data_IF_310797582871
#
_entry.id   IF_310797582871
#
_cell.length_a   1.000
_cell.length_b   1.000
_cell.length_c   1.000
_cell.angle_alpha   90.00
_cell.angle_beta   90.00
_cell.angle_gamma   90.00
#
_symmetry.space_group_name_H-M   'P 1'
#
loop_
_entity.id
_entity.type
_entity.pdbx_description
1 polymer ?
#
# COMPACT_ATOMS: atom_id res chain seq x y z
N UNK A 1 15.14 14.50 3.79
CA UNK A 1 13.85 15.06 5.68
C UNK A 1 12.59 14.27 5.03
N UNK A 2 11.82 13.97 6.40
CA UNK A 2 10.24 13.54 6.08
C UNK A 2 9.93 14.81 5.51
N UNK A 3 8.74 14.59 5.02
CA UNK A 3 7.99 16.36 4.27
C UNK A 3 7.13 16.18 5.26
N UNK A 4 6.49 17.25 5.69
CA UNK A 4 5.94 18.09 6.55
C UNK A 4 4.36 18.06 5.48
N UNK A 5 3.13 18.42 5.90
CA UNK A 5 1.72 18.76 5.57
C UNK A 5 2.17 19.99 4.04
N UNK A 6 2.96 20.78 5.04
CA UNK A 6 3.04 22.19 3.50
C UNK A 6 3.84 21.83 2.91
N UNK A 7 5.07 21.33 2.70
CA UNK A 7 5.96 20.43 1.91
C UNK A 7 5.10 19.89 0.98
N UNK A 8 4.46 18.92 1.74
CA UNK A 8 3.47 17.15 0.87
C UNK A 8 2.89 18.56 -0.50
N UNK A 9 2.10 19.35 -0.08
CA UNK A 9 0.95 20.22 -0.43
C UNK A 9 1.51 20.84 -1.87
N UNK A 10 2.74 22.05 -1.18
CA UNK A 10 3.80 22.31 -2.49
C UNK A 10 4.38 21.43 -3.41
N UNK A 11 4.61 19.99 -2.89
CA UNK A 11 5.33 19.11 -4.51
C UNK A 11 3.82 18.81 -4.98
N UNK A 12 2.70 18.30 -4.30
CA UNK A 12 2.01 17.66 -5.40
C UNK A 12 0.99 19.20 -6.02
N UNK A 13 0.95 20.53 -5.99
CA UNK A 13 0.57 21.35 -6.26
C UNK A 13 1.27 21.51 -7.61
N UNK A 14 2.95 21.47 -6.96
CA UNK A 14 4.26 21.57 -8.52
C UNK A 14 3.78 20.74 -9.49
N UNK A 15 3.06 19.73 -9.52
CA UNK A 15 3.48 18.65 -9.73
C UNK A 15 4.13 17.69 -10.05
N UNK A 16 5.54 17.34 -9.11
CA UNK A 16 6.24 16.88 -8.16
C UNK A 16 5.86 15.46 -7.86
N UNK A 17 4.82 15.47 -7.29
CA UNK A 17 4.34 13.99 -6.41
C UNK A 17 2.86 13.84 -6.85
N UNK A 18 2.37 13.27 -7.98
CA UNK A 18 1.06 12.95 -8.26
C UNK A 18 0.62 11.73 -7.28
N UNK A 19 -1.15 11.86 -6.99
CA UNK A 19 -1.74 11.06 -6.26
C UNK A 19 -2.86 10.57 -6.90
N UNK A 20 -3.34 9.80 -7.46
CA UNK A 20 -4.69 9.80 -7.92
C UNK A 20 -5.54 8.39 -7.72
N UNK A 21 -6.69 8.88 -7.22
CA UNK A 21 -7.77 10.18 -7.71
C UNK A 21 -7.09 10.57 -6.07
N UNK A 22 -6.85 12.10 -6.16
CA UNK A 22 -6.60 12.45 -4.85
C UNK A 22 -7.70 13.37 -4.39
N UNK A 23 -7.13 13.27 -2.86
CA UNK A 23 -8.06 13.89 -2.01
C UNK A 23 -7.17 14.78 -0.58
N UNK A 24 -7.74 16.14 -0.74
CA UNK A 24 -6.54 16.71 0.14
C UNK A 24 -7.17 15.99 1.50
N UNK A 25 -8.19 15.91 2.16
CA UNK A 25 -8.50 15.39 3.11
C UNK A 25 -7.58 14.23 3.93
N UNK A 26 -6.80 13.29 2.55
CA UNK A 26 -6.45 12.43 3.04
C UNK A 26 -4.71 12.94 3.63
N UNK A 27 -4.41 14.39 3.66
CA UNK A 27 -3.09 14.52 3.74
C UNK A 27 -2.87 14.96 5.26
N UNK A 28 -2.57 14.22 5.69
CA UNK A 28 -1.73 14.29 7.55
C UNK A 28 -1.06 15.26 7.25
N UNK A 29 -0.12 15.34 9.32
CA UNK A 29 0.61 16.24 9.38
C UNK A 29 2.07 15.82 8.90
N UNK A 30 2.48 14.79 8.50
CA UNK A 30 3.35 14.27 7.68
C UNK A 30 3.26 12.92 7.05
N UNK A 31 2.02 12.71 6.61
CA UNK A 31 1.76 11.82 5.64
C UNK A 31 0.83 11.63 4.96
N UNK A 32 0.09 10.67 4.10
CA UNK A 32 -1.32 10.62 3.11
C UNK A 32 -1.26 9.56 3.85
N UNK A 33 -3.10 9.56 3.69
CA UNK A 33 -3.55 8.32 3.75
C UNK A 33 -3.91 7.74 2.82
N UNK A 34 -3.75 6.03 2.54
CA UNK A 34 -4.34 5.65 1.24
C UNK A 34 -5.41 4.46 1.34
N UNK A 35 -5.90 4.34 0.52
CA UNK A 35 -7.41 3.76 0.18
C UNK A 35 -7.27 2.55 -0.41
N UNK A 36 -7.84 1.62 0.22
CA UNK A 36 -8.04 0.23 -0.20
C UNK A 36 -8.79 0.13 -1.39
N UNK A 37 -8.66 -0.43 -2.11
CA UNK A 37 -9.01 -0.79 -3.53
C UNK A 37 -10.65 -2.16 -3.32
N UNK A 38 -11.24 -2.53 -4.58
CA UNK A 38 -12.14 -3.42 -4.51
C UNK A 38 -12.19 -4.34 -5.06
N UNK A 39 -10.35 -5.06 -4.79
CA UNK A 39 -10.01 -6.51 -5.16
C UNK A 39 -9.01 -6.57 -4.14
N UNK A 40 -8.93 -8.48 -3.60
CA UNK A 40 -8.27 -8.72 -3.02
C UNK A 40 -8.01 -10.26 -3.77
N UNK A 41 -6.31 -10.24 -3.37
CA UNK A 41 -6.09 -11.56 -3.92
C UNK A 41 -5.64 -13.13 -2.67
N UNK A 42 -6.25 -13.53 -2.21
CA UNK A 42 -6.82 -14.58 -1.64
C UNK A 42 -6.06 -16.06 -1.46
N UNK A 43 -5.25 -16.08 -0.78
CA UNK A 43 -4.73 -17.33 -0.61
C UNK A 43 -5.31 -18.53 -0.64
N UNK A 44 -5.19 -19.73 -1.38
CA UNK A 44 -6.34 -20.73 -1.75
C UNK A 44 -5.93 -21.90 -1.26
N UNK A 45 -4.17 -22.11 -1.39
CA UNK A 45 -3.09 -23.24 -1.82
C UNK A 45 -2.19 -23.36 -0.48
N UNK A 46 -2.34 -24.56 -0.39
CA UNK A 46 -1.04 -25.15 0.74
C UNK A 46 0.16 -25.98 0.64
N UNK A 47 0.24 -25.49 -1.02
CA UNK A 47 1.57 -25.85 -2.27
C UNK A 47 2.32 -25.26 -1.03
N UNK A 48 3.74 -26.36 -0.83
CA UNK A 48 5.28 -26.30 -1.07
C UNK A 48 5.47 -25.43 -1.64
N UNK A 49 6.39 -24.01 -1.41
CA UNK A 49 6.75 -22.54 -2.22
C UNK A 49 8.60 -23.32 -2.01
N UNK A 50 9.29 -23.77 -2.69
CA UNK A 50 10.19 -24.31 -3.16
C UNK A 50 11.33 -23.34 -3.44
N UNK A 51 11.10 -22.34 -4.24
CA UNK A 51 11.60 -21.07 -5.03
C UNK A 51 11.28 -19.77 -4.52
N UNK A 52 11.96 -18.84 -4.62
CA UNK A 52 12.00 -17.98 -4.12
C UNK A 52 11.35 -17.08 -5.12
N UNK A 53 11.11 -17.30 -6.80
CA UNK A 53 10.62 -16.57 -7.94
C UNK A 53 9.42 -17.58 -8.47
N UNK A 54 8.39 -17.70 -7.24
CA UNK A 54 7.39 -18.14 -7.69
C UNK A 54 6.63 -17.29 -8.26
N UNK A 55 5.70 -16.86 -9.10
CA UNK A 55 4.13 -16.03 -9.37
C UNK A 55 3.61 -15.77 -8.39
N UNK A 56 3.15 -15.08 -7.27
CA UNK A 56 1.92 -15.67 -5.94
C UNK A 56 0.86 -15.75 -6.69
N UNK A 57 0.66 -14.87 -7.78
CA UNK A 57 -1.33 -14.93 -8.50
C UNK A 57 -1.45 -16.14 -8.65
N UNK A 58 -0.37 -17.21 -9.06
CA UNK A 58 -0.79 -18.95 -9.15
C UNK A 58 -1.05 -19.06 -7.54
N UNK A 59 -0.80 -18.65 -6.46
CA UNK A 59 -0.91 -19.18 -5.46
C UNK A 59 -2.14 -18.44 -4.71
N UNK A 60 -3.19 -17.28 -5.24
CA UNK A 60 -3.87 -16.83 -4.79
C UNK A 60 -4.98 -16.12 -6.02
N UNK A 61 -5.98 -16.44 -5.57
CA UNK A 61 -7.54 -15.94 -6.39
C UNK A 61 -7.62 -14.63 -6.15
N UNK A 62 -7.58 -13.99 -7.28
CA UNK A 62 -8.23 -12.42 -7.36
C UNK A 62 -10.11 -12.26 -7.19
N UNK A 63 -10.24 -11.65 -6.09
CA UNK A 63 -11.83 -12.13 -5.55
C UNK A 63 -11.96 -10.21 -5.37
N UNK A 64 -13.49 -10.11 -6.30
CA UNK A 64 -13.88 -8.79 -5.81
C UNK A 64 -14.85 -8.76 -4.37
N UNK A 65 -14.40 -7.50 -3.67
CA UNK A 65 -14.92 -7.54 -2.35
C UNK A 65 -15.60 -6.18 -2.54
N UNK A 66 -16.39 -5.57 -3.68
CA UNK A 66 -17.33 -4.68 -3.05
C UNK A 66 -18.85 -4.77 -2.24
N UNK A 67 -18.94 -5.73 -1.40
CA UNK A 67 -19.57 -6.70 -0.49
C UNK A 67 -18.54 -6.77 0.58
N UNK A 68 -17.58 -6.12 0.54
CA UNK A 68 -16.75 -6.58 1.93
C UNK A 68 -16.11 -7.80 2.04
N UNK A 69 -14.94 -8.15 2.95
CA UNK A 69 -14.55 -9.56 2.62
C UNK A 69 -14.30 -9.51 4.43
N UNK A 70 -14.83 -10.44 5.17
CA UNK A 70 -14.13 -11.23 6.15
C UNK A 70 -12.73 -11.51 6.59
N UNK A 71 -11.59 -11.35 7.14
CA UNK A 71 -10.07 -11.59 6.74
C UNK A 71 -10.84 -12.25 8.61
N UNK A 72 -10.03 -13.23 8.27
CA UNK A 72 -9.89 -14.00 9.78
C UNK A 72 -8.84 -14.15 10.06
N UNK A 73 -8.57 -14.43 11.63
CA UNK A 73 -7.52 -14.31 12.27
C UNK A 73 -6.38 -15.66 11.58
N UNK A 74 -5.17 -14.57 11.87
CA UNK A 74 -4.12 -15.36 11.08
C UNK A 74 -3.89 -15.60 9.40
N UNK A 75 -5.47 -14.81 9.24
CA UNK A 75 -5.17 -14.94 7.28
C UNK A 75 -4.53 -14.11 6.91
N UNK A 76 -3.72 -13.67 5.97
CA UNK A 76 -2.88 -13.45 4.52
C UNK A 76 -3.99 -13.11 3.52
N UNK A 77 -3.88 -11.88 2.98
CA UNK A 77 -4.50 -11.50 1.87
C UNK A 77 -3.24 -10.46 1.39
N UNK A 78 -3.38 -10.27 -0.17
CA UNK A 78 -3.14 -9.28 -0.90
C UNK A 78 -3.89 -7.88 -1.46
N UNK A 79 -3.94 -6.81 -0.91
CA UNK A 79 -4.91 -5.41 -1.26
C UNK A 79 -3.85 -4.87 -2.42
N UNK A 80 -4.72 -4.08 -2.85
CA UNK A 80 -4.01 -2.88 -3.50
C UNK A 80 -4.67 -1.59 -2.80
N UNK A 81 -3.72 -0.13 -3.34
CA UNK A 81 -4.11 0.98 -3.22
C UNK A 81 -5.13 1.17 -4.16
N UNK A 82 -6.54 1.95 -3.97
CA UNK A 82 -6.55 2.96 -4.79
C UNK A 82 -6.20 3.79 -5.89
N UNK A 83 -5.09 4.22 -5.03
CA UNK A 83 -4.27 5.69 -5.50
C UNK A 83 -3.22 4.86 -5.71
N UNK A 84 -3.19 5.72 -7.59
CA UNK A 84 -1.54 5.66 -8.23
C UNK A 84 -0.74 6.75 -7.74
N UNK A 85 0.28 6.48 -7.46
CA UNK A 85 1.38 7.15 -6.67
C UNK A 85 2.68 7.38 -7.85
N UNK A 86 2.82 8.60 -8.23
CA UNK A 86 3.78 8.79 -9.15
C UNK A 86 4.97 9.82 -7.66
N UNK A 87 6.27 9.45 -7.88
CA UNK A 87 7.39 9.93 -7.17
C UNK A 87 8.47 10.57 -7.99
N UNK A 88 9.05 11.84 -7.77
CA UNK A 88 10.04 12.36 -8.57
C UNK A 88 10.98 11.49 -8.34
N UNK A 89 12.74 11.31 -8.81
CA UNK A 89 13.51 11.26 -8.43
C UNK A 89 14.36 11.03 -6.96
N UNK A 90 13.72 12.01 -6.61
CA UNK A 90 14.91 12.67 -5.15
C UNK A 90 13.89 12.45 -4.10
N UNK A 91 12.76 11.36 -4.25
CA UNK A 91 11.90 11.09 -3.32
C UNK A 91 11.57 10.26 -3.16
N UNK A 92 11.59 9.09 -1.66
CA UNK A 92 11.06 7.74 -1.56
C UNK A 92 9.90 8.28 -0.24
N UNK A 93 9.37 6.82 -0.42
CA UNK A 93 8.50 6.71 0.98
C UNK A 93 8.42 5.54 1.78
N UNK A 94 7.30 5.42 2.78
CA UNK A 94 7.42 4.10 3.59
C UNK A 94 5.88 3.90 3.91
N UNK A 95 5.33 3.22 3.67
CA UNK A 95 3.91 2.14 3.69
C UNK A 95 3.84 1.98 5.47
N UNK A 96 3.41 2.83 6.07
CA UNK A 96 2.57 2.01 7.38
C UNK A 96 1.32 1.94 7.74
N UNK A 97 1.21 0.89 8.93
CA UNK A 97 -0.29 0.97 9.57
C UNK A 97 -1.01 2.16 9.91
N UNK A 98 -2.01 2.46 9.71
CA UNK A 98 -2.94 3.03 10.80
C UNK A 98 -2.62 2.80 12.06
N UNK A 99 -2.82 3.90 13.11
CA UNK A 99 -2.42 3.32 14.99
C UNK A 99 -3.87 2.65 15.08
N UNK A 100 -5.11 3.18 14.60
CA UNK A 100 -6.63 2.34 14.74
C UNK A 100 -6.82 1.34 14.49
N UNK A 101 -5.99 0.74 12.99
CA UNK A 101 -6.44 -0.65 12.75
C UNK A 101 -5.09 -1.63 13.50
N UNK A 102 -3.80 -1.06 13.51
CA UNK A 102 -2.49 -1.49 14.19
C UNK A 102 -3.82 -2.39 16.26
N UNK A 103 -4.38 -1.40 16.30
CA UNK A 103 -4.73 -0.95 17.74
C UNK A 103 -5.86 -2.56 17.79
N UNK A 104 -6.14 -3.38 16.86
CA UNK A 104 -7.29 -4.29 16.37
C UNK A 104 -6.49 -5.55 16.08
N UNK A 105 -5.26 -5.23 16.06
CA UNK A 105 -4.49 -6.45 15.56
C UNK A 105 -4.08 -6.43 13.55
N UNK A 106 -4.83 -5.47 13.07
CA UNK A 106 -4.84 -5.54 11.93
C UNK A 106 -3.32 -4.50 11.23
N UNK A 107 -2.63 -5.54 10.26
CA UNK A 107 -1.71 -4.97 9.68
C UNK A 107 -1.96 -4.80 8.11
N UNK A 108 -1.85 -3.45 7.90
CA UNK A 108 -1.96 -3.39 6.48
C UNK A 108 -0.94 -3.51 5.69
N UNK A 109 0.15 -3.76 6.13
CA UNK A 109 1.70 -4.03 5.69
C UNK A 109 2.31 -4.96 6.16
N UNK A 110 3.18 -5.56 5.51
CA UNK A 110 4.40 -6.49 6.48
C UNK A 110 5.77 -6.24 6.47
N UNK A 111 5.96 -6.39 5.15
CA UNK A 111 7.69 -6.88 4.78
C UNK A 111 7.69 -6.08 3.81
N UNK A 112 7.49 -5.54 2.93
CA UNK A 112 7.94 -4.52 1.74
C UNK A 112 6.83 -2.80 1.88
N UNK A 113 7.51 -2.14 3.03
CA UNK A 113 7.32 -1.25 2.97
C UNK A 113 7.78 0.21 1.96
N UNK A 114 8.75 0.23 1.70
CA UNK A 114 9.15 0.91 0.81
C UNK A 114 9.07 0.95 -0.85
N UNK A 115 8.69 2.35 -0.85
CA UNK A 115 8.56 3.17 -2.02
C UNK A 115 9.57 3.51 -2.61
N UNK A 116 10.52 3.01 -3.73
CA UNK A 116 11.42 3.62 -4.33
C UNK A 116 11.05 4.96 -5.16
N UNK A 117 12.05 5.97 -4.74
CA UNK A 117 12.19 7.05 -5.64
C UNK A 117 12.14 6.72 -7.62
N UNK A 118 10.83 7.73 -8.02
CA UNK A 118 10.91 7.59 -9.51
C UNK A 118 9.41 6.76 -9.92
N UNK A 119 9.00 5.98 -9.16
CA UNK A 119 8.16 5.05 -9.04
C UNK A 119 7.06 5.87 -9.79
N UNK A 120 5.85 5.17 -10.36
CA UNK A 120 4.59 5.52 -10.78
C UNK A 120 3.54 4.02 -10.79
N UNK A 121 3.09 4.13 -9.62
CA UNK A 121 2.32 2.34 -9.73
C UNK A 121 1.20 2.99 -8.40
N UNK A 122 0.52 1.80 -7.89
CA UNK A 122 -0.35 1.15 -7.08
C UNK A 122 0.16 0.41 -6.24
N UNK A 123 0.06 0.98 -5.07
CA UNK A 123 0.69 -0.12 -4.03
C UNK A 123 0.33 -1.17 -3.83
N UNK A 124 0.81 -2.22 -3.55
CA UNK A 124 0.10 -3.72 -2.93
C UNK A 124 0.43 -3.68 -1.67
N UNK A 125 -0.40 -4.33 -0.84
CA UNK A 125 -0.60 -4.26 1.28
C UNK A 125 -1.03 -5.51 0.97
N UNK A 126 -0.14 -6.55 1.89
CA UNK A 126 0.43 -7.43 2.80
C UNK A 126 -0.44 -7.26 4.01
N UNK A 127 -2.13 -7.48 3.85
CA UNK A 127 -2.97 -7.01 4.75
C UNK A 127 -2.92 -8.56 5.81
N UNK A 128 -2.49 -8.56 6.97
CA UNK A 128 -2.92 -9.54 7.88
C UNK A 128 -3.22 -9.64 8.74
N UNK A 129 -4.06 -10.37 9.72
CA UNK A 129 -4.88 -10.05 10.68
C UNK A 129 -4.16 -11.04 11.93
N UNK A 130 -3.14 -10.26 12.90
CA UNK A 130 -3.04 -10.49 13.43
C UNK A 130 -3.56 -10.88 15.16
N UNK A 131 -4.30 -10.43 14.78
CA UNK A 131 -5.93 -10.47 16.13
C UNK A 131 -6.42 -11.64 16.44
N UNK A 132 -7.34 -11.68 17.17
CA UNK A 132 -8.37 -13.18 17.69
C UNK A 132 -9.36 -12.86 17.26
N UNK A 133 -10.20 -11.47 16.62
CA UNK A 133 -11.34 -11.00 16.02
C UNK A 133 -11.01 -10.99 14.07
N UNK A 134 -12.49 -11.30 13.79
CA UNK A 134 -12.39 -11.09 12.35
C UNK A 134 -12.67 -9.80 12.25
N UNK A 135 -11.90 -9.45 11.05
CA UNK A 135 -12.21 -7.95 10.13
C UNK A 135 -12.33 -7.76 9.09
N UNK A 136 -13.65 -7.00 9.22
CA UNK A 136 -14.36 -7.10 7.97
C UNK A 136 -13.33 -5.39 7.15
N UNK A 137 -12.92 -5.80 5.74
CA UNK A 137 -12.44 -5.04 5.20
C UNK A 137 -13.45 -4.71 4.00
N UNK A 138 -13.63 -3.46 3.64
CA UNK A 138 -14.17 -2.46 2.78
C UNK A 138 -14.01 -2.03 1.76
N UNK A 139 -13.89 -1.65 0.62
CA UNK A 139 -13.22 -1.07 -0.60
C UNK A 139 -13.46 0.56 -0.07
N UNK A 140 -12.50 1.20 0.18
CA UNK A 140 -12.65 3.11 0.03
C UNK A 140 -12.35 2.90 1.76
N UNK A 141 -11.79 1.94 2.99
CA UNK A 141 -11.51 2.52 4.21
C UNK A 141 -9.73 2.77 4.03
N UNK A 142 -9.77 3.62 4.26
CA UNK A 142 -8.09 4.89 4.57
C UNK A 142 -7.08 3.86 5.45
N UNK A 143 -7.28 2.66 4.70
CA UNK A 143 -6.38 1.13 5.48
C UNK A 143 -5.10 2.04 6.19
N UNK A 144 -3.79 1.81 4.76
CA UNK A 144 -2.27 2.91 5.78
C UNK A 144 -2.17 4.29 5.63
N UNK A 145 -1.01 4.51 5.33
CA UNK A 145 -0.74 5.67 5.53
C UNK A 145 1.05 5.98 4.63
N UNK A 146 1.35 6.84 3.64
CA UNK A 146 2.42 6.87 3.14
C UNK A 146 3.23 8.52 3.66
N UNK A 147 4.31 7.68 4.57
CA UNK A 147 5.11 9.22 4.84
C UNK A 147 6.11 9.16 3.78
N UNK A 148 6.40 10.20 3.24
CA UNK A 148 7.24 10.66 2.20
C UNK A 148 9.20 11.38 2.89
N UNK A 149 10.26 10.99 2.16
CA UNK A 149 11.22 11.52 2.50
C UNK A 149 11.97 11.52 1.19
N UNK A 150 12.64 12.82 1.45
CA UNK A 150 13.49 13.31 0.57
C UNK A 150 15.02 12.44 0.17
N UNK A 151 15.14 12.29 -0.71
CA UNK A 151 16.65 10.96 -1.16
C UNK A 151 17.59 12.24 -1.14
N UNK A 152 19.10 11.58 -0.49
CA UNK A 152 20.26 12.22 -0.99
C UNK A 152 20.66 12.15 -2.23
N UNK A 153 20.86 12.28 -3.01
CA UNK A 153 20.74 12.29 -4.68
C UNK A 153 19.28 11.78 -5.29
N UNK A 154 19.31 11.58 -6.77
CA UNK A 154 18.61 11.20 -7.54
C UNK A 154 18.70 9.51 -7.67
N UNK A 155 17.53 8.86 -8.06
CA UNK A 155 17.30 7.47 -8.43
C UNK A 155 16.33 6.87 -9.23
N UNK A 156 16.21 6.49 -9.61
CA UNK A 156 15.01 5.90 -10.69
C UNK A 156 14.60 4.38 -10.40
N UNK A 157 13.26 3.47 -9.93
CA UNK A 157 13.49 2.44 -9.83
C UNK A 157 12.86 1.86 -11.01
N UNK A 158 14.45 0.73 -11.80
CA UNK A 158 14.18 0.27 -12.77
C UNK A 158 13.86 -1.50 -12.45
N UNK A 159 13.12 -1.95 -11.63
CA UNK A 159 13.07 -3.17 -11.17
C UNK A 159 11.35 -3.83 -11.47
N UNK A 160 11.82 -5.23 -11.33
CA UNK A 160 9.67 -6.00 -11.79
C UNK A 160 8.79 -5.88 -11.44
N UNK A 161 8.79 -4.73 -10.51
CA UNK A 161 7.44 -4.37 -9.89
C UNK A 161 7.02 -3.05 -9.96
N UNK A 162 7.78 -2.10 -11.07
CA UNK A 162 7.85 -1.17 -11.79
C UNK A 162 6.21 -0.70 -12.40
N UNK A 163 5.85 -1.81 -13.22
CA UNK A 163 4.26 -1.32 -13.24
C UNK A 163 3.30 -2.98 -12.61
N UNK A 164 3.20 -2.76 -10.96
CA UNK A 164 2.88 -3.89 -10.42
C UNK A 164 1.37 -3.56 -10.38
N UNK A 165 0.73 -4.27 -10.58
CA UNK A 165 -1.05 -4.79 -10.43
C UNK A 165 -1.62 -6.12 -9.56
N UNK A 166 -2.41 -5.87 -8.97
CA UNK A 166 -2.92 -7.28 -8.17
C UNK A 166 -3.01 -8.30 -8.64
#
# INVERSE_FOLDING_TARGET
MILAKPEILRQIRGGRIKIDPYDVKAIGPASIDLTLDDKLRIFNTDRHITRADVDYKTLAKLTDITAGYLLEPGELVLGITKERITLPADVCGWLNSRSRFARIGLMSHIAAPFLAPGISNRQILEIFNAGRNKIKLMPGMRICHLVLQECRGEATYAGAWKDQEL
#
